data_IF_873375851676
#
_entry.id   IF_873375851676
#
_cell.length_a   1.000
_cell.length_b   1.000
_cell.length_c   1.000
_cell.angle_alpha   90.00
_cell.angle_beta   90.00
_cell.angle_gamma   90.00
#
_symmetry.space_group_name_H-M   'P 1'
#
loop_
_entity.id
_entity.type
_entity.pdbx_description
1 polymer ?
#
# COMPACT_ATOMS: atom_id res chain seq x y z
N UNK A 1 41.81 76.72 33.07
CA UNK A 1 42.76 75.50 33.41
C UNK A 1 42.14 75.90 35.16
N UNK A 2 40.48 74.85 35.41
CA UNK A 2 40.47 74.96 36.95
C UNK A 2 41.19 74.08 37.44
N UNK A 3 41.75 74.42 39.32
CA UNK A 3 42.20 73.64 40.19
C UNK A 3 41.98 72.14 40.08
N UNK A 4 40.73 71.64 39.89
CA UNK A 4 40.35 70.38 39.99
C UNK A 4 41.13 69.52 38.17
N UNK A 5 41.12 70.51 37.10
CA UNK A 5 41.84 69.84 36.22
C UNK A 5 43.11 69.39 36.29
N UNK A 6 44.09 70.70 36.63
CA UNK A 6 45.69 70.09 37.30
C UNK A 6 45.90 68.68 38.31
N UNK A 7 44.79 69.05 38.81
CA UNK A 7 45.16 67.42 39.92
C UNK A 7 44.76 66.31 39.58
N UNK A 8 43.79 66.60 38.27
CA UNK A 8 43.41 65.48 37.80
C UNK A 8 44.49 64.64 36.68
N UNK A 9 45.35 65.39 36.20
CA UNK A 9 46.40 65.61 35.47
C UNK A 9 47.66 65.09 36.26
N UNK A 10 47.42 65.97 36.91
CA UNK A 10 48.49 65.69 38.12
C UNK A 10 48.55 64.04 38.29
N UNK A 11 48.12 63.60 38.98
CA UNK A 11 47.09 62.25 39.27
C UNK A 11 47.63 61.61 38.71
N UNK A 12 46.82 61.53 37.16
CA UNK A 12 46.73 60.35 36.10
C UNK A 12 48.36 60.47 35.59
N UNK A 13 49.22 61.28 35.36
CA UNK A 13 50.42 61.06 35.07
C UNK A 13 51.34 60.39 36.41
N UNK A 14 50.88 60.64 37.85
CA UNK A 14 51.06 60.00 38.98
C UNK A 14 51.55 58.56 38.88
N UNK A 15 49.99 57.90 38.67
CA UNK A 15 49.59 56.65 37.93
C UNK A 15 50.31 56.27 36.65
N UNK A 16 50.68 57.14 35.94
CA UNK A 16 51.14 56.46 35.18
C UNK A 16 52.88 55.60 34.98
N UNK A 17 53.17 57.09 35.86
CA UNK A 17 54.72 56.86 36.37
C UNK A 17 54.70 55.61 37.35
N UNK A 18 54.05 55.46 38.26
CA UNK A 18 54.49 54.22 39.59
C UNK A 18 53.94 53.13 38.87
N UNK A 19 53.25 52.98 38.05
CA UNK A 19 52.90 52.22 36.82
C UNK A 19 54.29 51.24 36.37
N UNK A 20 55.23 52.54 36.37
CA UNK A 20 56.70 51.54 36.09
C UNK A 20 57.39 51.40 37.63
N UNK A 21 57.98 49.73 37.59
CA UNK A 21 58.79 49.41 38.56
C UNK A 21 59.76 49.96 39.53
N UNK A 22 60.87 50.59 38.11
CA UNK A 22 61.70 51.16 39.07
C UNK A 22 61.30 52.33 40.17
N UNK A 23 60.25 53.02 39.36
CA UNK A 23 59.86 54.60 39.48
C UNK A 23 59.10 53.94 41.09
N UNK A 24 58.16 53.18 41.22
CA UNK A 24 57.80 53.02 42.33
C UNK A 24 58.68 52.45 43.48
N UNK A 25 59.82 51.40 43.12
CA UNK A 25 61.10 50.98 44.25
C UNK A 25 61.84 52.24 44.50
N UNK A 26 61.88 53.57 43.26
CA UNK A 26 62.36 54.57 43.60
C UNK A 26 61.74 54.87 44.94
N UNK A 27 60.65 55.36 44.91
CA UNK A 27 59.98 56.21 45.75
C UNK A 27 60.10 55.78 47.11
N UNK A 28 60.09 54.43 46.77
CA UNK A 28 59.52 53.39 48.19
C UNK A 28 61.32 53.59 48.65
N UNK A 29 61.99 53.57 48.42
CA UNK A 29 63.67 53.30 48.67
C UNK A 29 64.24 55.07 49.09
N UNK A 30 63.36 55.74 48.58
CA UNK A 30 63.53 56.93 48.85
C UNK A 30 62.98 57.31 49.94
N UNK A 31 61.83 56.90 50.07
CA UNK A 31 61.04 57.72 51.52
C UNK A 31 61.94 56.69 52.70
N UNK A 32 62.40 55.45 52.26
CA UNK A 32 62.95 54.52 53.56
C UNK A 32 64.52 55.64 53.76
N UNK A 33 65.01 55.28 52.90
CA UNK A 33 66.26 56.12 52.83
C UNK A 33 66.45 57.53 53.80
N UNK A 34 65.59 58.28 53.45
CA UNK A 34 65.43 59.41 53.37
C UNK A 34 64.21 60.06 54.43
N UNK A 35 64.15 58.76 55.42
CA UNK A 35 63.04 58.77 56.23
C UNK A 35 63.04 60.54 57.29
N UNK A 36 64.40 60.62 57.58
CA UNK A 36 64.58 61.38 58.76
C UNK A 36 64.53 62.87 58.40
N UNK A 37 65.39 63.36 57.41
CA UNK A 37 64.70 64.24 56.46
C UNK A 37 63.56 65.19 55.91
N UNK A 38 62.53 64.01 56.25
CA UNK A 38 61.17 63.87 55.88
C UNK A 38 60.54 64.42 57.22
N UNK A 39 60.89 63.46 58.13
CA UNK A 39 60.33 63.35 59.65
C UNK A 39 60.47 65.51 59.98
N UNK A 40 61.77 65.47 60.21
CA UNK A 40 62.07 66.93 60.68
C UNK A 40 61.90 67.81 59.77
N UNK A 41 61.26 68.07 58.40
CA UNK A 41 60.55 68.89 57.61
C UNK A 41 59.45 68.73 58.22
N UNK A 42 58.70 67.68 58.51
CA UNK A 42 57.58 67.62 59.00
C UNK A 42 56.83 68.13 59.96
N UNK A 43 57.98 67.71 60.91
CA UNK A 43 57.62 67.46 62.04
C UNK A 43 58.09 67.73 63.12
N UNK A 44 58.89 68.57 63.03
CA UNK A 44 60.17 69.57 63.62
C UNK A 44 59.52 70.59 64.29
N UNK A 45 60.06 71.08 65.02
CA UNK A 45 59.86 72.78 65.70
C UNK A 45 60.78 73.62 65.15
N UNK A 46 62.03 73.27 64.46
CA UNK A 46 63.07 73.92 64.50
C UNK A 46 62.61 75.32 63.91
N UNK A 47 63.62 76.28 63.46
CA UNK A 47 63.08 76.97 62.62
C UNK A 47 63.30 77.49 61.61
N UNK A 48 63.31 77.91 60.22
CA UNK A 48 62.88 77.75 58.54
C UNK A 48 64.72 77.44 58.08
N UNK A 49 65.13 78.42 58.84
CA UNK A 49 67.03 78.17 58.47
C UNK A 49 67.58 76.83 58.69
N UNK A 50 67.25 76.62 60.01
CA UNK A 50 67.84 75.09 60.55
C UNK A 50 67.53 74.17 59.56
N UNK A 51 66.17 73.86 58.88
CA UNK A 51 65.96 73.03 58.40
C UNK A 51 66.57 73.52 57.17
N UNK A 52 66.49 74.22 56.61
CA UNK A 52 67.42 74.95 55.28
C UNK A 52 68.79 73.74 55.48
N UNK A 53 69.84 74.29 56.53
CA UNK A 53 70.90 74.04 56.62
C UNK A 53 71.16 72.52 56.85
N UNK A 54 69.74 72.17 57.55
CA UNK A 54 69.96 70.56 57.67
C UNK A 54 69.64 69.29 56.45
N UNK A 55 68.84 69.99 55.46
CA UNK A 55 68.74 69.13 54.09
C UNK A 55 69.75 69.25 53.33
N UNK A 56 70.69 70.67 53.17
CA UNK A 56 71.79 70.65 52.16
C UNK A 56 72.52 69.52 52.29
N UNK A 57 73.18 68.97 53.83
CA UNK A 57 73.96 68.19 53.76
C UNK A 57 73.62 66.62 54.09
N UNK A 58 72.32 66.57 54.24
CA UNK A 58 71.67 64.78 54.38
C UNK A 58 71.02 64.64 53.22
N UNK A 59 70.35 65.01 52.63
CA UNK A 59 69.87 64.31 51.29
C UNK A 59 70.39 62.67 50.52
N UNK A 60 70.15 61.91 50.23
CA UNK A 60 71.17 60.91 49.70
C UNK A 60 70.05 60.69 48.79
N UNK A 61 70.27 61.12 47.33
CA UNK A 61 69.37 60.79 46.22
C UNK A 61 70.15 59.28 45.40
N UNK A 62 71.61 59.33 45.57
CA UNK A 62 72.44 58.01 44.71
C UNK A 62 72.02 56.78 45.15
N UNK A 63 71.49 56.78 47.07
CA UNK A 63 71.43 55.22 47.39
C UNK A 63 70.34 55.03 46.98
N UNK A 64 68.93 55.97 46.87
CA UNK A 64 67.99 55.09 46.53
C UNK A 64 67.79 55.06 44.97
N UNK A 65 68.26 55.43 44.39
CA UNK A 65 68.17 55.27 42.48
C UNK A 65 68.63 53.79 42.60
N UNK A 66 70.02 53.63 43.27
CA UNK A 66 70.82 52.11 43.59
C UNK A 66 69.89 50.93 43.53
N UNK A 67 69.56 51.03 44.92
CA UNK A 67 68.56 50.50 45.45
C UNK A 67 67.78 49.77 44.43
N UNK A 68 66.94 50.70 44.57
CA UNK A 68 65.63 50.74 43.00
C UNK A 68 65.95 49.81 41.40
N UNK A 69 66.97 50.49 41.08
CA UNK A 69 67.52 49.30 39.89
C UNK A 69 67.80 48.26 40.16
N UNK A 70 68.64 47.92 40.89
CA UNK A 70 68.87 46.64 41.80
C UNK A 70 67.94 45.83 41.90
N UNK A 71 66.99 46.54 43.02
CA UNK A 71 65.57 45.89 43.31
C UNK A 71 64.69 44.90 41.93
N UNK A 72 64.35 46.37 41.41
CA UNK A 72 63.63 45.78 39.73
C UNK A 72 64.17 44.51 38.99
N UNK A 73 65.43 44.52 38.77
CA UNK A 73 66.32 43.63 38.59
C UNK A 73 66.00 42.00 38.99
N UNK A 74 66.98 42.41 40.36
CA UNK A 74 67.26 41.00 41.24
C UNK A 74 65.53 40.39 41.77
N UNK A 75 64.49 40.75 41.77
CA UNK A 75 63.35 40.14 42.15
C UNK A 75 62.87 39.38 40.84
N UNK A 76 62.51 39.80 39.21
CA UNK A 76 62.78 38.74 38.33
C UNK A 76 63.38 37.30 38.15
N UNK A 77 64.96 38.16 38.68
CA UNK A 77 65.89 36.88 38.40
C UNK A 77 65.77 35.53 39.67
N UNK A 78 65.27 35.92 40.61
CA UNK A 78 64.32 35.10 41.80
C UNK A 78 63.36 34.34 40.97
N UNK A 79 62.74 34.88 40.64
CA UNK A 79 61.14 34.33 40.35
C UNK A 79 61.37 33.22 39.04
N UNK A 80 62.33 33.95 38.36
CA UNK A 80 62.86 32.59 37.34
C UNK A 80 63.95 31.72 38.23
N UNK A 81 64.06 31.85 38.80
CA UNK A 81 65.20 30.89 39.63
C UNK A 81 63.83 29.40 40.30
N UNK A 82 63.00 29.98 41.10
CA UNK A 82 61.65 29.64 41.94
C UNK A 82 61.02 28.79 40.65
N UNK A 83 60.45 29.35 39.63
CA UNK A 83 60.12 28.51 38.46
C UNK A 83 61.03 27.66 37.83
N UNK A 84 62.01 27.60 37.99
CA UNK A 84 62.96 26.51 37.30
C UNK A 84 62.86 25.25 38.40
N UNK A 85 62.98 25.56 39.48
CA UNK A 85 62.96 24.77 40.77
C UNK A 85 61.53 24.17 40.74
N UNK A 86 60.28 24.61 40.38
CA UNK A 86 59.07 24.74 40.59
C UNK A 86 58.55 23.64 39.04
N UNK A 87 59.22 23.70 37.88
CA UNK A 87 59.27 23.14 36.71
C UNK A 87 58.51 21.35 36.86
N UNK A 88 59.47 20.62 37.46
CA UNK A 88 59.06 19.60 37.28
C UNK A 88 57.96 19.15 38.00
N UNK A 89 57.53 19.57 38.89
CA UNK A 89 56.17 19.70 40.10
C UNK A 89 54.88 19.78 38.93
N UNK A 90 54.76 21.62 37.95
CA UNK A 90 54.19 21.46 37.40
C UNK A 90 53.93 20.58 36.25
N UNK A 91 54.64 19.95 35.56
CA UNK A 91 54.95 19.38 34.19
C UNK A 91 53.94 18.02 35.00
N UNK A 92 54.07 17.52 36.31
CA UNK A 92 53.29 16.05 36.31
C UNK A 92 52.33 16.34 37.19
N UNK A 93 51.96 17.52 37.70
CA UNK A 93 50.88 17.51 37.34
C UNK A 93 49.76 17.90 36.08
N UNK A 94 50.08 18.13 35.38
CA UNK A 94 49.56 18.54 34.15
C UNK A 94 49.86 17.09 33.38
N UNK A 95 50.60 16.25 33.05
CA UNK A 95 50.50 14.75 33.04
C UNK A 95 49.11 14.14 33.04
N UNK A 96 49.20 14.36 34.97
CA UNK A 96 48.49 13.76 35.43
C UNK A 96 46.65 14.29 35.20
N UNK A 97 46.53 15.00 35.15
CA UNK A 97 45.10 15.66 34.61
C UNK A 97 44.99 15.51 33.30
N UNK A 98 45.74 15.27 32.67
CA UNK A 98 45.56 14.78 30.91
C UNK A 98 45.46 12.84 31.08
N UNK A 99 46.07 12.62 32.09
CA UNK A 99 46.29 10.97 31.97
C UNK A 99 44.35 10.76 32.28
N UNK A 100 44.06 11.30 33.99
CA UNK A 100 42.80 11.42 34.29
C UNK A 100 41.21 11.84 33.15
N UNK A 101 41.51 12.89 32.43
CA UNK A 101 40.89 13.53 31.58
C UNK A 101 40.79 12.21 30.36
N UNK A 102 41.89 11.42 29.89
CA UNK A 102 41.91 10.39 28.90
C UNK A 102 41.07 9.21 28.74
N UNK A 103 41.36 8.80 30.68
CA UNK A 103 40.34 7.68 31.26
C UNK A 103 39.18 8.14 31.25
N UNK A 104 38.63 9.43 31.32
CA UNK A 104 37.03 9.63 31.50
C UNK A 104 36.49 9.66 30.49
N UNK A 105 37.52 10.16 29.59
CA UNK A 105 37.34 10.16 28.04
C UNK A 105 37.15 8.48 27.53
N UNK A 106 38.16 7.56 27.55
CA UNK A 106 37.61 6.62 27.19
C UNK A 106 36.61 5.61 27.98
N UNK A 107 36.16 6.05 29.04
CA UNK A 107 34.86 5.34 29.98
C UNK A 107 33.69 6.01 29.32
N UNK A 108 34.06 7.06 28.93
CA UNK A 108 32.40 7.99 28.01
C UNK A 108 32.19 7.18 26.58
N UNK A 109 33.15 6.40 25.92
CA UNK A 109 33.32 6.47 24.55
C UNK A 109 32.55 4.33 25.14
N UNK A 110 33.45 4.14 26.20
CA UNK A 110 32.85 2.38 26.12
C UNK A 110 31.46 2.65 26.59
N UNK A 111 30.75 4.00 27.37
CA UNK A 111 29.32 3.82 27.93
C UNK A 111 28.82 4.25 27.12
N UNK A 112 28.67 4.50 25.74
CA UNK A 112 28.37 5.06 24.25
C UNK A 112 28.12 4.26 23.26
N UNK A 113 29.60 3.26 23.54
CA UNK A 113 28.91 2.34 22.39
C UNK A 113 28.56 1.26 23.39
N UNK A 114 28.18 1.06 24.49
CA UNK A 114 27.01 0.17 25.06
C UNK A 114 25.84 0.63 24.94
N UNK A 115 25.71 1.73 25.48
CA UNK A 115 24.21 2.44 24.90
C UNK A 115 24.19 2.58 23.45
N UNK A 116 24.61 2.38 22.23
CA UNK A 116 24.59 1.66 20.65
C UNK A 116 23.70 0.28 20.87
N UNK A 117 25.02 -0.28 21.40
CA UNK A 117 24.69 -1.51 21.09
C UNK A 117 23.34 -1.71 21.77
N UNK A 118 22.84 -1.70 23.22
CA UNK A 118 21.83 -1.89 23.58
C UNK A 118 20.46 -1.37 22.89
N UNK A 119 20.37 0.31 22.40
CA UNK A 119 19.24 0.45 21.65
C UNK A 119 19.32 -0.27 20.23
N UNK A 120 20.19 -0.59 19.43
CA UNK A 120 20.25 -1.50 18.40
C UNK A 120 19.48 -2.90 18.70
N UNK A 121 20.09 -3.44 19.46
CA UNK A 121 19.12 -4.82 20.00
C UNK A 121 17.67 -4.26 20.41
N UNK A 122 17.13 -3.19 20.85
CA UNK A 122 15.92 -2.70 21.42
C UNK A 122 15.44 -2.68 19.95
N UNK A 123 16.00 -1.65 19.10
CA UNK A 123 15.47 -1.59 18.10
C UNK A 123 15.25 -2.86 17.07
N UNK A 124 15.98 -3.66 17.27
CA UNK A 124 15.58 -5.08 16.47
C UNK A 124 14.73 -5.91 16.90
N UNK A 125 14.62 -6.26 18.31
CA UNK A 125 13.69 -6.31 18.94
C UNK A 125 12.17 -5.62 18.46
N UNK A 126 11.97 -4.19 18.64
CA UNK A 126 10.94 -3.56 17.78
C UNK A 126 10.82 -3.48 16.15
N UNK A 127 11.56 -4.22 15.52
CA UNK A 127 11.58 -4.49 14.14
C UNK A 127 11.23 -5.33 14.08
N UNK A 128 11.19 -6.73 14.34
CA UNK A 128 11.07 -8.22 14.87
C UNK A 128 9.67 -8.37 15.07
N UNK A 129 9.31 -7.08 16.39
CA UNK A 129 7.27 -7.35 16.62
C UNK A 129 6.84 -6.48 15.71
N UNK A 130 7.35 -5.54 14.70
CA UNK A 130 6.67 -5.02 13.76
C UNK A 130 6.51 -5.94 12.62
N UNK A 131 7.44 -6.66 12.36
CA UNK A 131 7.61 -8.11 11.35
C UNK A 131 6.45 -9.36 11.71
N UNK A 132 6.60 -9.35 13.18
CA UNK A 132 5.26 -10.40 13.61
C UNK A 132 4.63 -10.29 13.48
N UNK A 133 4.16 -8.26 13.71
CA UNK A 133 2.55 -8.01 13.40
C UNK A 133 2.14 -8.06 12.10
N UNK A 134 3.18 -7.48 11.14
CA UNK A 134 2.99 -7.44 9.62
C UNK A 134 1.98 -9.65 9.19
N UNK A 135 3.10 -10.17 9.60
CA UNK A 135 2.66 -11.48 9.62
C UNK A 135 1.36 -12.02 9.63
N UNK A 136 1.48 -11.63 11.05
CA UNK A 136 0.26 -11.89 11.32
C UNK A 136 -1.27 -11.27 10.81
N UNK A 137 -1.25 -9.89 10.40
CA UNK A 137 -1.81 -8.95 9.82
C UNK A 137 -2.05 -9.81 7.76
N UNK A 138 -1.27 -10.37 7.88
CA UNK A 138 -1.75 -11.06 6.20
C UNK A 138 -2.05 -12.60 6.85
N UNK A 139 -1.97 -12.96 7.74
CA UNK A 139 -1.98 -14.36 8.09
C UNK A 139 -3.64 -14.22 7.89
N UNK A 140 -4.06 -13.42 8.92
CA UNK A 140 -5.94 -13.36 9.14
C UNK A 140 -6.00 -12.57 7.50
N UNK A 141 -5.73 -11.57 6.70
CA UNK A 141 -5.91 -11.48 5.57
C UNK A 141 -6.22 -12.76 4.33
N UNK A 142 -5.15 -13.52 4.71
CA UNK A 142 -5.67 -14.67 3.78
C UNK A 142 -6.43 -16.01 4.17
N UNK A 143 -6.76 -15.86 5.41
CA UNK A 143 -7.54 -16.15 6.21
C UNK A 143 -9.21 -16.15 5.56
N UNK A 144 -9.28 -14.46 5.63
CA UNK A 144 -10.57 -13.90 5.10
C UNK A 144 -10.56 -14.18 3.48
N UNK A 145 -9.59 -13.89 2.85
CA UNK A 145 -9.49 -14.18 1.60
C UNK A 145 -9.79 -15.36 1.16
N UNK A 146 -9.84 -16.61 1.31
CA UNK A 146 -9.99 -17.60 1.61
C UNK A 146 -10.96 -18.18 2.40
N UNK A 147 -11.46 -17.39 3.04
CA UNK A 147 -13.30 -17.94 3.70
C UNK A 147 -14.13 -17.24 1.97
N UNK A 148 -13.61 -15.94 1.66
CA UNK A 148 -14.62 -15.10 0.62
C UNK A 148 -14.22 -15.92 -0.18
N UNK A 149 -13.04 -16.97 -1.14
CA UNK A 149 -13.10 -17.19 -1.99
C UNK A 149 -13.64 -18.43 -2.09
N UNK A 150 -14.44 -19.38 -0.97
CA UNK A 150 -14.64 -20.70 -0.66
C UNK A 150 -16.11 -20.32 -0.70
N UNK A 151 -16.52 -18.95 -0.14
CA UNK A 151 -18.02 -18.43 -0.36
C UNK A 151 -18.68 -18.25 -2.44
N UNK A 152 -17.43 -17.83 -2.27
CA UNK A 152 -17.68 -17.52 -3.92
C UNK A 152 -17.81 -18.34 -5.08
N UNK A 153 -16.84 -19.51 -4.47
CA UNK A 153 -16.77 -20.66 -5.19
C UNK A 153 -17.70 -21.71 -4.87
N UNK A 154 -18.82 -21.71 -3.80
CA UNK A 154 -19.47 -22.15 -3.32
C UNK A 154 -20.66 -22.01 -4.50
N UNK A 155 -21.29 -20.20 -4.26
CA UNK A 155 -21.89 -19.10 -4.83
C UNK A 155 -21.84 -19.82 -6.37
N UNK A 156 -21.28 -20.51 -7.28
CA UNK A 156 -20.72 -20.14 -8.67
C UNK A 156 -21.03 -21.74 -8.92
N UNK A 157 -20.60 -22.43 -8.28
CA UNK A 157 -21.25 -24.01 -8.37
C UNK A 157 -22.82 -24.04 -8.55
N UNK A 158 -23.14 -23.46 -7.41
CA UNK A 158 -24.89 -23.59 -6.72
C UNK A 158 -25.02 -22.60 -8.32
N UNK A 159 -25.02 -21.41 -8.93
CA UNK A 159 -25.69 -21.06 -10.17
C UNK A 159 -25.23 -21.93 -11.00
N UNK A 160 -24.02 -22.62 -11.46
CA UNK A 160 -23.82 -23.72 -12.52
C UNK A 160 -24.66 -24.53 -12.36
N UNK A 161 -24.66 -25.53 -11.76
CA UNK A 161 -26.05 -26.52 -11.10
C UNK A 161 -27.50 -25.96 -11.35
N UNK A 162 -27.37 -24.45 -11.10
CA UNK A 162 -29.12 -24.16 -11.40
C UNK A 162 -29.19 -24.29 -12.97
N UNK A 163 -27.92 -23.33 -13.28
CA UNK A 163 -28.46 -23.11 -15.25
C UNK A 163 -28.17 -24.49 -15.88
N UNK A 164 -27.57 -25.52 -15.34
CA UNK A 164 -27.59 -26.78 -16.05
C UNK A 164 -28.69 -27.49 -15.93
N UNK A 165 -29.40 -27.26 -14.81
CA UNK A 165 -30.71 -27.99 -14.69
C UNK A 165 -31.70 -27.56 -15.34
N UNK A 166 -31.69 -26.16 -15.51
CA UNK A 166 -32.71 -25.56 -16.67
C UNK A 166 -32.39 -25.52 -17.89
N UNK A 167 -31.18 -25.90 -18.22
CA UNK A 167 -30.81 -25.81 -19.48
C UNK A 167 -31.52 -27.41 -19.86
N UNK A 168 -31.11 -28.27 -19.48
CA UNK A 168 -31.60 -29.75 -19.53
C UNK A 168 -32.90 -29.87 -19.69
N UNK A 169 -33.65 -29.20 -18.59
CA UNK A 169 -35.44 -28.78 -18.85
C UNK A 169 -35.77 -28.20 -20.15
N UNK A 170 -35.03 -27.25 -20.40
CA UNK A 170 -35.14 -26.86 -21.87
C UNK A 170 -35.28 -27.36 -22.87
N UNK A 171 -34.12 -28.51 -22.98
CA UNK A 171 -33.44 -29.09 -24.02
C UNK A 171 -34.25 -30.29 -24.51
N UNK A 172 -35.12 -31.02 -22.86
CA UNK A 172 -36.01 -32.12 -22.99
C UNK A 172 -37.26 -31.46 -23.27
N UNK A 173 -38.07 -30.51 -22.88
CA UNK A 173 -39.30 -30.19 -23.58
C UNK A 173 -38.73 -29.51 -24.82
N UNK A 174 -38.02 -29.64 -25.52
CA UNK A 174 -37.67 -28.77 -26.66
C UNK A 174 -37.93 -30.70 -27.50
N UNK A 175 -37.36 -31.36 -26.92
CA UNK A 175 -37.12 -32.44 -27.24
C UNK A 175 -38.30 -32.71 -27.98
N UNK A 176 -38.89 -33.52 -26.80
CA UNK A 176 -40.61 -33.67 -27.08
C UNK A 176 -41.44 -33.24 -27.77
N UNK A 177 -41.13 -31.93 -27.72
CA UNK A 177 -42.01 -30.44 -28.89
C UNK A 177 -41.56 -31.51 -30.22
N UNK A 178 -40.23 -30.91 -30.92
CA UNK A 178 -39.92 -31.96 -32.08
C UNK A 178 -40.28 -33.23 -32.39
N UNK A 179 -40.60 -34.41 -31.04
CA UNK A 179 -40.97 -35.47 -31.50
C UNK A 179 -42.68 -35.03 -31.88
N UNK A 180 -43.45 -34.63 -31.14
CA UNK A 180 -44.63 -34.28 -31.53
C UNK A 180 -45.11 -33.87 -32.78
N UNK A 181 -44.09 -32.70 -33.20
CA UNK A 181 -43.90 -31.85 -34.17
C UNK A 181 -43.58 -33.43 -35.86
N UNK A 182 -42.88 -33.99 -35.71
CA UNK A 182 -42.40 -35.15 -36.02
C UNK A 182 -43.18 -36.07 -36.42
N UNK A 183 -44.69 -36.54 -35.36
CA UNK A 183 -45.36 -37.26 -35.65
C UNK A 183 -46.53 -36.47 -36.33
N UNK A 184 -46.74 -35.63 -36.14
CA UNK A 184 -47.96 -34.40 -36.80
C UNK A 184 -47.69 -34.57 -38.67
N UNK A 185 -45.97 -34.59 -38.84
CA UNK A 185 -45.75 -34.03 -40.03
C UNK A 185 -46.13 -35.59 -40.50
N UNK A 186 -45.58 -36.53 -40.04
CA UNK A 186 -45.29 -38.06 -40.62
C UNK A 186 -47.18 -38.34 -40.98
N UNK A 187 -48.08 -38.32 -39.83
CA UNK A 187 -49.54 -38.35 -40.20
C UNK A 187 -50.02 -37.13 -41.29
N UNK A 188 -49.69 -35.96 -41.50
CA UNK A 188 -50.13 -35.02 -42.39
C UNK A 188 -49.43 -35.74 -44.36
N UNK A 189 -48.51 -35.86 -43.82
CA UNK A 189 -47.66 -36.67 -44.61
C UNK A 189 -48.74 -38.02 -45.40
N UNK A 190 -49.38 -39.01 -44.70
CA UNK A 190 -49.66 -40.43 -45.18
C UNK A 190 -50.94 -39.57 -45.40
N UNK A 191 -51.73 -38.67 -44.97
CA UNK A 191 -53.17 -37.91 -45.43
C UNK A 191 -52.73 -37.71 -47.06
N UNK A 192 -51.86 -36.68 -46.89
CA UNK A 192 -51.64 -36.11 -48.68
C UNK A 192 -51.50 -37.48 -49.60
N UNK A 193 -50.63 -38.45 -49.04
CA UNK A 193 -50.15 -39.75 -49.99
C UNK A 193 -51.62 -40.41 -50.37
N UNK A 194 -52.42 -40.44 -49.42
CA UNK A 194 -53.92 -40.80 -49.45
C UNK A 194 -54.45 -40.37 -50.72
N UNK A 195 -54.93 -38.60 -50.17
CA UNK A 195 -55.61 -37.79 -51.23
C UNK A 195 -55.16 -37.87 -52.57
N UNK A 196 -53.79 -37.88 -52.94
CA UNK A 196 -53.17 -38.31 -54.10
C UNK A 196 -53.56 -39.73 -55.14
N UNK A 197 -53.40 -40.71 -54.10
CA UNK A 197 -54.01 -42.13 -54.95
C UNK A 197 -55.63 -41.91 -55.29
N UNK A 198 -56.46 -41.12 -54.21
CA UNK A 198 -57.74 -40.63 -54.68
C UNK A 198 -57.68 -40.45 -55.97
N UNK A 199 -57.03 -38.70 -56.22
CA UNK A 199 -57.34 -37.96 -57.09
C UNK A 199 -56.68 -38.74 -58.40
N UNK A 200 -55.68 -39.85 -58.62
CA UNK A 200 -55.24 -40.59 -59.81
C UNK A 200 -56.31 -41.37 -59.93
N UNK A 201 -57.10 -41.79 -59.16
CA UNK A 201 -58.05 -43.22 -59.42
C UNK A 201 -59.47 -41.92 -60.28
N UNK A 202 -60.15 -41.04 -59.54
CA UNK A 202 -60.59 -40.25 -59.97
C UNK A 202 -60.91 -39.77 -60.97
N UNK A 203 -59.47 -39.47 -61.69
CA UNK A 203 -59.29 -38.82 -63.18
C UNK A 203 -59.46 -39.93 -63.98
N UNK A 204 -59.57 -41.23 -63.35
CA UNK A 204 -59.62 -42.25 -64.86
C UNK A 204 -61.32 -42.90 -64.52
N UNK A 205 -62.33 -42.44 -63.16
CA UNK A 205 -63.62 -43.14 -62.98
C UNK A 205 -64.27 -41.89 -64.47
N UNK A 206 -65.55 -42.88 -64.76
CA UNK A 206 -66.35 -41.90 -65.63
C UNK A 206 -67.56 -41.77 -64.97
N UNK A 207 -68.61 -40.84 -65.24
CA UNK A 207 -69.71 -40.59 -64.65
C UNK A 207 -70.49 -42.12 -63.83
N UNK A 208 -70.71 -42.99 -64.60
CA UNK A 208 -71.19 -44.21 -64.29
C UNK A 208 -70.47 -44.94 -63.64
N UNK A 209 -68.84 -45.06 -63.41
CA UNK A 209 -68.05 -46.09 -62.50
C UNK A 209 -68.70 -45.44 -61.24
N UNK A 210 -68.65 -43.99 -60.68
CA UNK A 210 -68.81 -42.94 -59.67
C UNK A 210 -70.48 -43.59 -59.56
N UNK A 211 -71.57 -43.72 -60.18
CA UNK A 211 -72.62 -44.28 -59.43
C UNK A 211 -72.89 -46.22 -58.97
N UNK A 212 -71.82 -46.79 -59.58
CA UNK A 212 -71.43 -47.90 -59.59
C UNK A 212 -71.22 -48.50 -57.88
N UNK A 213 -69.58 -46.93 -57.56
CA UNK A 213 -69.23 -47.21 -56.36
C UNK A 213 -70.12 -46.94 -55.40
N UNK A 214 -70.64 -45.58 -55.47
CA UNK A 214 -71.71 -45.25 -54.59
C UNK A 214 -72.88 -46.25 -54.49
N UNK A 215 -73.25 -46.70 -55.24
CA UNK A 215 -74.71 -47.37 -55.31
C UNK A 215 -73.73 -49.27 -54.39
N UNK A 216 -72.15 -49.65 -54.49
CA UNK A 216 -72.17 -50.38 -53.98
C UNK A 216 -71.69 -50.36 -52.53
N UNK A 217 -71.72 -48.43 -51.95
CA UNK A 217 -71.50 -48.46 -50.71
C UNK A 217 -72.43 -47.99 -49.87
N UNK A 218 -73.47 -47.79 -50.88
CA UNK A 218 -74.85 -47.87 -49.55
C UNK A 218 -75.50 -49.08 -49.36
N UNK A 219 -75.06 -49.99 -50.06
CA UNK A 219 -75.13 -51.50 -50.11
C UNK A 219 -74.59 -52.48 -48.69
N UNK A 220 -73.19 -52.08 -49.17
CA UNK A 220 -72.48 -52.18 -47.53
C UNK A 220 -72.72 -52.53 -46.43
N UNK A 221 -73.60 -50.86 -46.20
CA UNK A 221 -73.97 -50.59 -44.94
C UNK A 221 -74.98 -51.31 -44.60
N UNK A 222 -76.51 -51.76 -46.04
CA UNK A 222 -77.55 -52.03 -45.99
C UNK A 222 -77.94 -53.91 -45.75
N UNK A 223 -76.87 -54.34 -45.69
CA UNK A 223 -76.61 -56.38 -46.07
C UNK A 223 -77.28 -56.39 -47.13
N UNK A 224 -77.83 -55.78 -47.46
CA UNK A 224 -78.50 -56.35 -49.13
C UNK A 224 -77.47 -56.29 -50.45
N UNK A 225 -76.97 -57.18 -50.77
CA UNK A 225 -76.08 -57.63 -51.79
C UNK A 225 -76.63 -58.03 -52.56
N UNK A 226 -76.88 -57.18 -53.79
CA UNK A 226 -76.27 -57.01 -55.44
C UNK A 226 -76.56 -56.20 -56.13
N UNK A 227 -75.61 -55.39 -56.53
CA UNK A 227 -75.37 -54.43 -57.43
C UNK A 227 -74.56 -55.75 -58.74
N UNK A 228 -75.71 -55.31 -59.78
CA UNK A 228 -75.43 -55.93 -61.05
C UNK A 228 -74.22 -54.88 -61.71
N UNK A 229 -73.07 -55.32 -61.57
CA UNK A 229 -71.88 -54.63 -61.57
C UNK A 229 -72.18 -55.27 -63.72
N UNK A 230 -71.98 -54.12 -64.55
CA UNK A 230 -71.66 -54.53 -65.54
C UNK A 230 -70.01 -55.61 -66.17
N UNK A 231 -70.39 -56.54 -67.25
CA UNK A 231 -69.34 -57.31 -66.93
C UNK A 231 -68.31 -56.12 -67.50
N UNK A 232 -68.51 -55.64 -68.44
CA UNK A 232 -67.31 -54.58 -69.16
C UNK A 232 -66.76 -53.38 -68.19
N UNK A 233 -67.15 -52.90 -66.84
CA UNK A 233 -66.89 -52.09 -66.42
C UNK A 233 -65.87 -52.78 -64.75
N UNK A 234 -66.02 -54.38 -64.90
CA UNK A 234 -65.72 -55.00 -63.58
C UNK A 234 -64.35 -55.04 -63.66
N UNK A 235 -63.46 -55.80 -64.69
CA UNK A 235 -62.44 -55.79 -65.16
C UNK A 235 -61.27 -54.22 -64.47
N UNK A 236 -61.61 -53.16 -64.82
CA UNK A 236 -61.39 -51.63 -64.90
C UNK A 236 -61.64 -51.35 -63.46
N UNK A 237 -62.74 -51.80 -62.81
CA UNK A 237 -62.81 -51.35 -61.30
C UNK A 237 -61.63 -52.22 -60.23
N UNK A 238 -61.47 -53.47 -60.78
CA UNK A 238 -61.10 -54.08 -60.35
C UNK A 238 -59.57 -53.88 -60.50
N UNK A 239 -59.01 -53.62 -61.67
CA UNK A 239 -57.54 -53.08 -62.11
C UNK A 239 -57.22 -51.49 -61.16
N UNK A 240 -58.00 -51.03 -61.24
CA UNK A 240 -57.76 -49.69 -60.40
C UNK A 240 -57.92 -50.15 -58.65
N UNK A 241 -57.80 -51.47 -58.26
CA UNK A 241 -57.67 -52.11 -57.01
C UNK A 241 -59.39 -51.45 -56.25
N UNK A 242 -60.19 -51.01 -56.37
CA UNK A 242 -61.67 -50.24 -55.84
C UNK A 242 -62.66 -51.30 -55.61
N UNK A 243 -62.92 -52.44 -56.00
CA UNK A 243 -63.45 -53.52 -55.84
C UNK A 243 -62.43 -54.85 -56.41
N UNK A 244 -62.50 -55.89 -54.77
CA UNK A 244 -62.20 -57.35 -55.03
C UNK A 244 -63.02 -58.24 -54.92
N UNK A 245 -63.12 -59.20 -55.32
CA UNK A 245 -63.93 -61.02 -55.08
C UNK A 245 -63.76 -61.20 -53.91
N UNK A 246 -64.66 -61.43 -53.32
CA UNK A 246 -64.36 -62.61 -51.78
C UNK A 246 -66.00 -62.38 -51.74
N UNK A 247 -65.87 -64.25 -51.94
CA UNK A 247 -66.85 -65.49 -51.27
C UNK A 247 -67.96 -64.97 -52.47
N UNK A 248 -67.73 -65.27 -53.59
CA UNK A 248 -68.38 -64.79 -55.16
C UNK A 248 -68.98 -63.91 -55.34
N UNK A 249 -68.90 -62.66 -54.54
CA UNK A 249 -69.38 -61.07 -54.74
C UNK A 249 -68.32 -60.16 -54.87
N UNK A 250 -68.58 -58.74 -55.19
CA UNK A 250 -67.80 -58.21 -55.45
C UNK A 250 -67.78 -57.17 -54.34
N UNK A 251 -66.65 -56.59 -53.06
CA UNK A 251 -66.91 -55.82 -52.37
C UNK A 251 -66.04 -54.92 -52.92
N UNK A 252 -65.80 -53.65 -51.91
CA UNK A 252 -65.04 -52.23 -51.89
C UNK A 252 -63.70 -52.76 -51.36
N UNK A 253 -63.02 -52.22 -52.19
CA UNK A 253 -61.38 -52.33 -51.09
C UNK A 253 -61.47 -51.28 -49.86
N UNK A 254 -60.32 -51.22 -49.23
CA UNK A 254 -59.72 -50.00 -48.46
C UNK A 254 -60.21 -48.57 -48.87
N UNK A 255 -59.35 -48.72 -50.24
CA UNK A 255 -59.13 -47.66 -51.14
C UNK A 255 -60.64 -47.57 -51.99
N UNK A 256 -61.63 -47.81 -52.36
CA UNK A 256 -63.00 -48.02 -52.80
C UNK A 256 -63.79 -47.42 -51.73
N UNK A 257 -63.23 -47.92 -50.25
CA UNK A 257 -64.42 -47.54 -49.16
C UNK A 257 -63.99 -45.88 -48.80
N UNK A 258 -62.62 -45.09 -49.08
CA UNK A 258 -61.99 -44.04 -48.77
C UNK A 258 -62.57 -43.32 -50.17
N UNK A 259 -62.91 -43.77 -51.12
CA UNK A 259 -63.45 -42.92 -52.46
C UNK A 259 -64.72 -42.84 -52.29
N UNK A 260 -65.47 -43.86 -51.74
CA UNK A 260 -66.80 -43.55 -51.64
C UNK A 260 -67.49 -42.54 -50.38
N UNK A 261 -66.48 -42.86 -49.51
CA UNK A 261 -66.77 -41.32 -48.80
C UNK A 261 -66.12 -39.91 -49.59
N UNK A 262 -65.36 -39.81 -49.59
CA UNK A 262 -65.06 -38.96 -50.84
C UNK A 262 -66.49 -38.44 -51.72
N UNK A 263 -67.13 -38.82 -52.45
CA UNK A 263 -67.97 -39.19 -53.20
C UNK A 263 -69.25 -39.06 -52.54
N UNK A 264 -69.72 -39.74 -51.61
CA UNK A 264 -70.42 -38.97 -51.14
C UNK A 264 -70.47 -37.38 -49.82
N UNK A 265 -69.80 -37.32 -49.72
CA UNK A 265 -69.12 -35.91 -49.52
C UNK A 265 -69.16 -34.81 -50.06
N UNK A 266 -69.03 -35.22 -51.85
CA UNK A 266 -69.01 -34.37 -52.68
C UNK A 266 -70.34 -34.59 -53.30
N UNK A 267 -71.51 -35.33 -53.32
CA UNK A 267 -72.92 -35.76 -53.78
C UNK A 267 -73.83 -34.84 -52.52
N UNK A 268 -73.56 -33.65 -51.90
CA UNK A 268 -74.06 -32.98 -50.91
C UNK A 268 -74.90 -32.22 -51.98
N UNK A 269 -75.66 -31.96 -52.79
CA UNK A 269 -76.64 -31.20 -53.45
C UNK A 269 -77.42 -31.83 -54.15
#
# INVERSE_FOLDING_TARGET
MTFPDLFKELNDTAKERIKNPIIGAFICSFLVCNWQPIFILSFSDMSIEERIEFMNTKWKILLPICISIGYTVLIPLIMIGLDYILMPMKRKRIANIYQNKGFTTDKKIVHAEKEFQLKSAESGNKDRQALLDQIKSLEESKNQIEGTNNKIVSNLTEKLEEANNTFSETVESKNQKISDLLVSLNESQSNFTSIKIILEVIVQLDKFDIRIIKQMGESYYNLNYVTHIPEDRLPILTELGLVEMKHNNYTLTSLGQQLYSVIKEMTIE
#
